data_IF_874918300362
#
_entry.id   IF_874918300362
#
_cell.length_a   1.000
_cell.length_b   1.000
_cell.length_c   1.000
_cell.angle_alpha   90.00
_cell.angle_beta   90.00
_cell.angle_gamma   90.00
#
_symmetry.space_group_name_H-M   'P 1'
#
loop_
_entity.id
_entity.type
_entity.pdbx_description
1 polymer ?
#
# COMPACT_ATOMS: atom_id res chain seq x y z
N UNK A 1 -18.12 -9.71 -4.03
CA UNK A 1 -16.39 -9.63 -3.88
C UNK A 1 -16.37 -7.88 -4.01
N UNK A 2 -15.18 -7.32 -3.67
CA UNK A 2 -15.30 -5.97 -4.21
C UNK A 2 -14.38 -6.23 -4.69
N UNK A 3 -14.32 -4.98 -6.07
CA UNK A 3 -13.88 -5.60 -6.97
C UNK A 3 -12.14 -4.60 -6.77
N UNK A 4 -11.40 -5.40 -6.72
CA UNK A 4 -9.75 -4.76 -6.27
C UNK A 4 -9.13 -4.15 -7.43
N UNK A 5 -8.98 -2.95 -7.11
CA UNK A 5 -8.72 -2.05 -8.51
C UNK A 5 -7.56 -1.99 -8.87
N UNK A 6 -6.72 -2.74 -9.73
CA UNK A 6 -5.34 -2.56 -10.36
C UNK A 6 -4.52 -1.03 -10.09
N UNK A 7 -3.97 -0.92 -9.67
CA UNK A 7 -3.28 0.74 -9.50
C UNK A 7 -2.16 0.85 -10.73
N UNK A 8 -1.62 1.10 -11.64
CA UNK A 8 -1.29 1.77 -12.22
C UNK A 8 0.19 1.95 -11.84
N UNK A 9 1.80 1.28 -11.80
CA UNK A 9 2.51 1.76 -11.97
C UNK A 9 3.11 3.11 -11.33
N UNK A 10 3.40 3.95 -10.85
CA UNK A 10 3.63 5.43 -10.42
C UNK A 10 2.23 5.82 -10.08
N UNK A 11 1.14 5.41 -10.40
CA UNK A 11 -0.14 5.83 -9.70
C UNK A 11 -0.58 5.52 -7.96
N UNK A 12 0.17 4.73 -7.38
CA UNK A 12 0.46 4.86 -6.04
C UNK A 12 0.62 5.81 -5.03
N UNK A 13 1.31 6.71 -5.08
CA UNK A 13 1.15 8.01 -4.20
C UNK A 13 -0.43 8.38 -4.54
N UNK A 14 -0.69 8.41 -5.48
CA UNK A 14 -1.96 9.22 -5.59
C UNK A 14 -3.53 8.78 -5.13
N UNK A 15 -3.44 6.80 -5.23
CA UNK A 15 -4.40 6.17 -4.49
C UNK A 15 -4.04 6.17 -3.12
N UNK A 16 -2.88 6.37 -2.88
CA UNK A 16 -3.06 6.36 -1.51
C UNK A 16 -3.33 7.89 -1.01
N UNK A 17 -3.26 9.22 -1.64
CA UNK A 17 -3.31 10.40 -0.84
C UNK A 17 -4.98 10.33 -1.15
N UNK A 18 -5.71 9.49 -2.03
CA UNK A 18 -6.93 9.58 -1.99
C UNK A 18 -7.76 8.52 -1.53
N UNK A 19 -7.05 7.53 -0.46
CA UNK A 19 -7.71 7.35 0.59
C UNK A 19 -7.89 7.02 1.66
N UNK A 20 -9.74 6.71 1.87
CA UNK A 20 -10.56 6.94 2.63
C UNK A 20 -10.02 5.88 3.82
N UNK A 21 -10.92 6.25 5.01
CA UNK A 21 -11.01 5.70 6.28
C UNK A 21 -11.67 4.47 6.33
N UNK A 22 -11.93 3.91 5.38
CA UNK A 22 -12.50 2.90 4.73
C UNK A 22 -11.92 2.05 3.59
N UNK A 23 -11.00 2.53 3.00
CA UNK A 23 -10.02 1.88 1.77
C UNK A 23 -8.82 1.08 2.39
N UNK A 24 -8.50 0.38 1.64
CA UNK A 24 -6.97 -0.07 1.78
C UNK A 24 -6.25 -0.06 0.45
N UNK A 25 -5.10 -0.54 1.00
CA UNK A 25 -3.83 -1.02 -0.35
C UNK A 25 -2.99 -1.72 0.03
N UNK A 26 -3.18 -3.13 -1.33
CA UNK A 26 -2.62 -4.36 -1.12
C UNK A 26 -1.42 -3.82 -2.23
N UNK A 27 -0.33 -4.19 -1.88
CA UNK A 27 1.15 -4.52 -2.75
C UNK A 27 1.38 -5.74 -2.45
N UNK A 28 1.69 -5.88 -4.26
CA UNK A 28 2.22 -7.40 -4.13
C UNK A 28 3.20 -7.54 -5.37
N UNK A 29 4.00 -8.45 -4.69
CA UNK A 29 5.25 -8.73 -6.06
C UNK A 29 4.72 -9.95 -6.82
N UNK A 30 4.96 -10.04 -7.61
CA UNK A 30 4.41 -11.59 -8.58
C UNK A 30 5.21 -12.61 -8.33
N UNK A 31 6.56 -12.22 -7.69
CA UNK A 31 7.31 -13.57 -7.33
C UNK A 31 7.81 -13.34 -6.24
N UNK A 32 7.35 -13.02 -4.85
CA UNK A 32 7.86 -12.71 -3.44
C UNK A 32 6.47 -13.14 -2.60
N UNK A 33 6.50 -13.88 -2.07
CA UNK A 33 5.41 -14.24 -0.93
C UNK A 33 5.14 -12.88 0.13
N UNK A 34 6.24 -11.95 -0.10
CA UNK A 34 5.62 -10.91 0.57
C UNK A 34 4.17 -9.84 0.60
N UNK A 35 3.61 -9.55 1.23
CA UNK A 35 2.27 -8.81 0.45
C UNK A 35 2.81 -8.00 1.54
N UNK A 36 2.12 -6.51 1.42
CA UNK A 36 1.83 -5.41 2.01
C UNK A 36 0.69 -4.40 2.28
N UNK A 37 0.18 -4.43 3.12
CA UNK A 37 -1.29 -3.77 3.28
C UNK A 37 -1.07 -2.53 3.68
N UNK A 38 -1.83 -1.46 3.15
CA UNK A 38 -2.01 0.15 3.81
C UNK A 38 -3.51 0.05 3.78
N UNK A 39 -3.47 1.14 5.08
CA UNK A 39 -4.96 1.61 5.30
C UNK A 39 -4.91 3.03 5.98
N UNK A 40 -5.51 3.42 5.60
CA UNK A 40 -5.43 4.69 6.46
C UNK A 40 -6.01 4.87 7.77
N UNK A 41 -6.05 4.93 8.73
CA UNK A 41 -6.54 5.59 10.31
C UNK A 41 -7.04 6.87 10.40
N UNK A 42 -8.28 6.71 10.93
CA UNK A 42 -8.66 8.16 11.20
C UNK A 42 -8.34 9.09 11.60
N UNK A 43 -6.93 9.61 12.36
CA UNK A 43 -5.76 10.49 12.55
C UNK A 43 -4.89 10.99 11.38
N UNK A 44 -5.71 10.51 9.65
CA UNK A 44 -4.65 10.49 8.71
C UNK A 44 -3.56 9.80 8.54
N UNK A 45 -2.98 8.59 9.44
CA UNK A 45 -1.80 7.78 9.45
C UNK A 45 -2.15 7.02 9.08
N UNK A 46 -1.06 6.20 7.74
CA UNK A 46 -1.31 5.28 6.93
C UNK A 46 -0.28 4.04 7.48
N UNK A 47 -1.21 3.12 7.67
CA UNK A 47 -0.90 2.06 8.40
C UNK A 47 -0.37 0.66 7.69
N UNK A 48 0.94 0.80 7.79
CA UNK A 48 1.26 0.01 6.58
C UNK A 48 1.95 -1.92 7.47
N UNK A 49 1.24 -2.85 7.09
CA UNK A 49 1.49 -4.24 7.40
C UNK A 49 2.65 -4.88 6.55
N UNK A 50 3.86 -5.50 6.49
CA UNK A 50 4.35 -6.13 5.43
C UNK A 50 4.56 -7.34 6.06
N UNK A 51 3.73 -8.22 5.24
CA UNK A 51 4.14 -9.66 5.83
C UNK A 51 2.73 -9.84 6.97
N UNK A 52 3.23 -10.74 7.98
CA UNK A 52 2.60 -11.18 8.85
C UNK A 52 2.66 -10.58 10.49
N UNK A 53 4.16 -10.10 10.40
CA UNK A 53 4.69 -9.67 12.11
C UNK A 53 5.04 -8.26 11.92
N UNK A 54 5.41 -7.34 10.55
CA UNK A 54 5.76 -6.11 10.95
C UNK A 54 4.88 -5.08 10.60
N UNK A 55 4.57 -4.32 11.08
CA UNK A 55 3.54 -2.89 11.23
C UNK A 55 4.43 -1.84 10.91
N UNK A 56 4.29 -0.94 10.55
CA UNK A 56 4.91 0.61 10.21
C UNK A 56 4.09 1.90 10.44
N UNK A 57 3.78 2.70 10.79
CA UNK A 57 3.18 3.90 10.84
C UNK A 57 3.56 5.07 10.07
N UNK A 58 3.33 5.25 8.99
CA UNK A 58 3.68 6.59 8.40
C UNK A 58 2.59 7.76 7.79
N UNK A 59 3.34 8.71 7.94
CA UNK A 59 2.17 9.97 8.33
C UNK A 59 2.34 10.47 6.31
N UNK A 60 2.99 10.07 5.74
CA UNK A 60 2.64 10.43 4.29
C UNK A 60 2.91 9.37 3.44
N UNK A 61 1.97 9.37 2.12
CA UNK A 61 1.78 8.48 0.73
C UNK A 61 3.49 8.45 0.32
N UNK A 62 4.31 9.50 0.43
CA UNK A 62 5.78 8.96 -0.48
C UNK A 62 6.29 8.39 0.42
N UNK A 63 5.98 8.32 2.01
CA UNK A 63 6.66 7.22 2.75
C UNK A 63 6.79 5.98 2.21
N UNK A 64 5.25 5.49 2.28
CA UNK A 64 5.08 4.38 1.88
C UNK A 64 5.16 3.73 0.39
N UNK A 65 5.06 4.50 -0.34
CA UNK A 65 5.98 4.81 -1.24
C UNK A 65 7.53 4.41 -1.71
N UNK A 66 8.25 4.94 -0.96
CA UNK A 66 9.53 4.97 -1.12
C UNK A 66 9.56 3.42 0.05
N UNK A 67 8.40 2.70 0.92
CA UNK A 67 8.99 1.51 1.63
C UNK A 67 8.31 0.33 0.34
N UNK A 68 7.44 0.04 -0.19
CA UNK A 68 7.48 -0.37 -1.10
C UNK A 68 8.31 -0.78 -2.34
N UNK A 69 8.81 0.29 -2.66
CA UNK A 69 10.33 0.39 -3.51
C UNK A 69 11.46 -0.38 -2.57
N UNK A 70 11.38 -0.12 -2.17
CA UNK A 70 12.14 -0.63 -0.88
C UNK A 70 12.13 -2.00 -0.95
N UNK A 71 11.27 -2.46 -0.45
CA UNK A 71 10.40 -3.59 -0.58
C UNK A 71 10.69 -5.28 -1.42
N UNK A 72 9.70 -4.43 -2.58
CA UNK A 72 9.33 -5.11 -3.49
C UNK A 72 9.94 -4.62 -4.97
N UNK A 73 10.97 -3.57 -4.62
CA UNK A 73 11.51 -2.81 -6.07
C UNK A 73 11.05 -2.33 -7.26
N UNK A 74 10.82 -1.85 -8.22
CA UNK A 74 9.92 -0.72 -9.24
C UNK A 74 8.93 -2.18 -9.60
N UNK A 75 9.49 -3.12 -9.39
CA UNK A 75 7.98 -4.48 -10.18
C UNK A 75 7.52 -4.64 -9.02
N UNK A 76 6.42 -4.11 -8.27
CA UNK A 76 5.10 -4.64 -7.63
C UNK A 76 3.41 -4.35 -8.46
N UNK A 77 2.62 -4.77 -7.79
CA UNK A 77 1.10 -4.64 -8.23
C UNK A 77 0.30 -3.86 -7.03
N UNK A 78 0.16 -2.82 -7.35
CA UNK A 78 -0.80 -2.22 -6.20
C UNK A 78 -1.98 -2.94 -6.39
N UNK A 79 -3.24 -2.72 -5.58
CA UNK A 79 -4.50 -3.26 -5.70
C UNK A 79 -5.56 -2.18 -4.55
N UNK A 80 -5.94 -1.22 -4.56
CA UNK A 80 -7.08 -0.70 -3.81
C UNK A 80 -8.49 -1.42 -3.72
N UNK A 81 -8.88 -1.18 -2.52
CA UNK A 81 -10.00 -2.27 -1.92
C UNK A 81 -10.49 -1.48 -1.14
#
# INVERSE_FOLDING_TARGET
MPVAIRIKQGGLEKALSSLDIDEGVRIESGGKKKKMFVNRSTSGIFVVQIGEEEFCYLDSAAQVVKLADKIFGKKYSAYAY
#
